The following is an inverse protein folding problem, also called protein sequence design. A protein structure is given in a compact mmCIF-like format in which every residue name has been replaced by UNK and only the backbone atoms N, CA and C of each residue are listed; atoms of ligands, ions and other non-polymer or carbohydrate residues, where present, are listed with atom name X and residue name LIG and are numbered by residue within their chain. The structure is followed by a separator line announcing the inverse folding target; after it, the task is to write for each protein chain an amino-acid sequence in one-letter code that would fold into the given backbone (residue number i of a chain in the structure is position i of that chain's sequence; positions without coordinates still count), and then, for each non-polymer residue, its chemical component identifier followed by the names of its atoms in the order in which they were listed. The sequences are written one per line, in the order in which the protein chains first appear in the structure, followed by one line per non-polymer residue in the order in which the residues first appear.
data_IF_445246760304
#
_entry.id   IF_445246760304
#
_cell.length_a   1.000
_cell.length_b   1.000
_cell.length_c   1.000
_cell.angle_alpha   90.00
_cell.angle_beta   90.00
_cell.angle_gamma   90.00
#
_symmetry.space_group_name_H-M   'P 1'
#
loop_
_entity.id
_entity.type
_entity.pdbx_description
1 polymer ?
#
# COMPACT_ATOMS: atom_id res chain seq x y z
N UNK A 1 7.83 -3.31 26.84
CA UNK A 1 6.52 -2.70 26.19
C UNK A 1 6.37 -3.18 24.82
N UNK A 2 5.51 -4.46 25.57
CA UNK A 2 4.79 -5.29 24.55
C UNK A 2 3.18 -4.20 24.20
N UNK A 3 3.31 -3.38 23.26
CA UNK A 3 2.52 -2.26 22.58
C UNK A 3 2.07 -3.11 21.30
N UNK A 4 1.01 -3.38 21.12
CA UNK A 4 0.21 -3.99 19.44
C UNK A 4 0.53 -2.37 18.55
N UNK A 5 1.20 -3.13 17.42
CA UNK A 5 0.95 -1.80 16.47
C UNK A 5 0.13 -1.03 16.08
N UNK A 6 -1.05 -2.16 15.99
CA UNK A 6 -2.28 -1.27 15.87
C UNK A 6 -2.92 -0.44 16.95
N UNK A 7 -2.58 -0.92 18.38
CA UNK A 7 -3.31 0.15 19.48
C UNK A 7 -2.33 1.12 19.34
N UNK A 8 -0.80 0.92 18.90
CA UNK A 8 -0.16 2.56 19.27
C UNK A 8 -0.82 3.75 18.03
N UNK A 9 -1.01 2.94 16.69
CA UNK A 9 -1.53 3.60 15.95
C UNK A 9 -3.03 4.52 16.07
N UNK A 10 -3.96 3.67 16.86
CA UNK A 10 -4.94 3.91 17.17
C UNK A 10 -4.52 5.48 17.61
N UNK A 11 -4.18 5.21 18.96
CA UNK A 11 -3.59 6.04 20.29
C UNK A 11 -3.15 7.23 19.41
N UNK A 12 -1.91 7.10 18.69
CA UNK A 12 -1.26 8.15 18.01
C UNK A 12 -2.87 9.02 17.23
N UNK A 13 -3.49 8.45 15.96
CA UNK A 13 -4.57 9.02 15.81
C UNK A 13 -5.60 9.70 16.23
N UNK A 14 -5.92 9.23 17.04
CA UNK A 14 -6.86 10.43 18.68
C UNK A 14 -6.26 11.17 18.74
N UNK A 15 -4.66 11.22 19.41
CA UNK A 15 -4.11 11.89 19.81
C UNK A 15 -3.72 13.64 19.09
N UNK A 16 -3.33 12.63 17.61
CA UNK A 16 -2.99 13.79 16.70
C UNK A 16 -3.82 14.52 16.22
N UNK A 17 -5.63 14.40 16.63
CA UNK A 17 -6.31 14.90 16.06
C UNK A 17 -6.80 15.95 17.38
N UNK A 18 -6.95 15.45 18.07
CA UNK A 18 -7.24 16.32 19.88
C UNK A 18 -6.07 17.05 19.68
N UNK A 19 -4.82 17.41 19.57
CA UNK A 19 -3.97 18.51 19.50
C UNK A 19 -4.27 19.33 18.39
N UNK A 20 -4.37 18.69 16.84
CA UNK A 20 -4.85 19.43 15.97
C UNK A 20 -5.69 20.22 16.34
N UNK A 21 -7.02 20.47 16.71
CA UNK A 21 -8.36 20.25 17.21
C UNK A 21 -7.96 21.66 18.56
N UNK A 22 -7.04 21.48 19.48
CA UNK A 22 -6.76 22.39 20.36
C UNK A 22 -6.09 23.49 19.70
N UNK A 23 -4.98 23.29 18.72
CA UNK A 23 -4.30 23.96 17.94
C UNK A 23 -4.84 25.16 16.70
N UNK A 24 -5.67 24.71 16.51
CA UNK A 24 -6.93 25.16 15.27
C UNK A 24 -7.75 25.91 16.41
N UNK A 25 -8.02 25.46 17.55
CA UNK A 25 -8.91 26.33 18.36
C UNK A 25 -8.22 27.77 19.22
N UNK A 26 -7.26 27.24 19.44
CA UNK A 26 -6.37 28.21 19.76
C UNK A 26 -5.99 29.68 18.85
N UNK A 27 -5.85 29.37 17.58
CA UNK A 27 -5.45 30.30 16.82
C UNK A 27 -6.61 30.83 16.59
N UNK A 28 -8.11 30.87 17.06
CA UNK A 28 -8.92 31.52 17.18
C UNK A 28 -9.74 31.71 15.91
N UNK A 29 -9.27 31.35 14.62
CA UNK A 29 -9.94 31.48 13.61
C UNK A 29 -11.10 30.33 13.40
N UNK A 30 -11.50 29.59 14.40
CA UNK A 30 -12.82 28.37 13.82
C UNK A 30 -13.10 27.83 15.68
N UNK A 31 -14.62 27.56 15.31
CA UNK A 31 -15.11 27.46 16.33
C UNK A 31 -15.16 25.99 16.27
N UNK A 32 -15.10 25.54 17.98
CA UNK A 32 -15.74 23.81 18.36
C UNK A 32 -16.48 23.23 16.89
N UNK A 33 -17.77 24.20 17.23
CA UNK A 33 -18.80 22.93 15.75
C UNK A 33 -18.12 23.24 14.76
N UNK A 34 -17.14 24.21 14.45
CA UNK A 34 -16.49 24.25 12.61
C UNK A 34 -16.08 22.75 12.63
N UNK A 35 -15.07 22.83 13.56
CA UNK A 35 -14.03 21.75 13.66
C UNK A 35 -14.62 20.17 14.08
N UNK A 36 -15.72 20.23 14.62
CA UNK A 36 -16.20 19.16 14.32
C UNK A 36 -16.43 18.53 13.28
N UNK A 37 -17.78 19.20 12.70
CA UNK A 37 -18.07 19.03 10.60
C UNK A 37 -16.95 19.27 9.49
N UNK A 38 -15.89 19.98 10.10
CA UNK A 38 -14.66 19.17 9.41
C UNK A 38 -13.89 17.98 9.57
N UNK A 39 -13.87 17.43 10.78
CA UNK A 39 -13.90 16.16 11.29
C UNK A 39 -14.66 14.99 10.43
N UNK A 40 -15.90 15.10 10.30
CA UNK A 40 -17.13 14.24 10.34
C UNK A 40 -16.97 14.27 8.56
N UNK A 41 -16.75 15.56 7.74
CA UNK A 41 -16.39 15.40 6.49
C UNK A 41 -15.30 14.66 5.95
N UNK A 42 -14.39 14.54 6.67
CA UNK A 42 -12.86 14.60 6.00
C UNK A 42 -13.06 12.61 6.42
N UNK A 43 -13.89 12.31 7.87
CA UNK A 43 -14.57 11.26 7.78
C UNK A 43 -14.88 10.58 6.30
N UNK A 44 -16.16 11.33 6.35
CA UNK A 44 -16.98 10.61 5.08
C UNK A 44 -15.89 10.81 3.71
N UNK A 45 -15.40 11.51 3.68
CA UNK A 45 -14.26 11.11 2.65
C UNK A 45 -13.56 9.98 2.06
N UNK A 46 -13.35 9.63 3.46
CA UNK A 46 -12.34 8.33 3.65
C UNK A 46 -13.83 6.86 3.50
N UNK A 47 -14.88 7.22 3.40
CA UNK A 47 -15.43 6.16 3.45
C UNK A 47 -15.31 4.90 2.23
N UNK A 48 -14.64 5.56 1.11
CA UNK A 48 -14.85 5.29 -0.36
C UNK A 48 -13.61 4.11 0.17
N UNK A 49 -12.71 4.49 0.57
CA UNK A 49 -11.54 3.66 0.90
C UNK A 49 -11.50 3.06 1.54
N UNK A 50 -12.26 3.00 2.96
CA UNK A 50 -12.30 1.45 4.04
C UNK A 50 -13.34 0.88 3.35
N UNK A 51 -14.26 1.30 2.93
CA UNK A 51 -15.41 0.58 1.95
C UNK A 51 -14.19 -0.76 1.10
N UNK A 52 -12.97 -0.48 0.66
CA UNK A 52 -12.61 -1.05 -0.37
C UNK A 52 -11.80 -1.71 -0.28
N UNK A 53 -11.29 -1.39 1.40
CA UNK A 53 -10.19 -2.17 1.92
C UNK A 53 -10.93 -3.57 2.63
N UNK A 54 -12.14 -3.27 3.04
CA UNK A 54 -12.98 -4.32 3.99
C UNK A 54 -13.27 -5.05 2.79
N UNK A 55 -13.91 -4.99 1.39
CA UNK A 55 -14.54 -6.09 0.36
C UNK A 55 -12.72 -6.25 0.16
N UNK A 56 -12.00 -6.12 0.07
CA UNK A 56 -10.04 -6.15 -0.07
C UNK A 56 -10.13 -7.71 0.85
N UNK A 57 -10.65 -7.37 2.33
CA UNK A 57 -10.22 -8.73 3.16
C UNK A 57 -11.11 -9.51 2.63
N UNK A 58 -12.65 -9.36 2.81
CA UNK A 58 -13.29 -10.40 2.22
C UNK A 58 -13.26 -11.01 0.67
N UNK A 59 -12.65 -10.30 0.16
CA UNK A 59 -11.92 -11.28 -1.45
C UNK A 59 -10.77 -12.09 -0.73
N UNK A 60 -9.87 -11.39 0.03
CA UNK A 60 -8.57 -12.61 0.67
C UNK A 60 -8.96 -13.46 0.92
N UNK A 61 -10.09 -13.73 2.27
CA UNK A 61 -10.79 -14.54 2.73
C UNK A 61 -11.05 -15.79 2.02
N UNK A 62 -12.13 -15.14 0.98
CA UNK A 62 -12.68 -16.11 -0.56
C UNK A 62 -12.02 -16.82 -0.70
N UNK A 63 -10.60 -15.91 -1.56
CA UNK A 63 -9.25 -16.81 -2.16
C UNK A 63 -8.79 -18.11 -1.33
N UNK A 64 -8.40 -17.35 0.19
CA UNK A 64 -8.15 -18.41 1.05
C UNK A 64 -8.85 -19.94 1.33
N UNK A 65 -10.25 -19.31 1.30
CA UNK A 65 -11.09 -20.73 1.39
C UNK A 65 -11.59 -21.63 -0.19
N UNK A 66 -11.11 -20.91 -0.83
CA UNK A 66 -10.24 -21.88 -2.88
C UNK A 66 -9.30 -22.06 -2.87
N UNK A 67 -8.58 -22.16 -1.69
CA UNK A 67 -7.04 -22.35 -1.68
C UNK A 67 -6.19 -22.13 -2.77
N UNK A 68 -6.27 -20.70 -3.11
CA UNK A 68 -5.86 -20.26 -4.33
C UNK A 68 -4.38 -19.99 -4.05
N UNK A 69 -4.12 -19.68 -2.97
CA UNK A 69 -2.73 -19.80 -2.81
C UNK A 69 -1.72 -21.12 -2.96
N UNK A 70 -2.38 -22.26 -2.45
CA UNK A 70 -2.03 -23.41 -2.86
C UNK A 70 -1.94 -23.60 -4.21
N UNK A 71 -2.76 -23.26 -5.04
CA UNK A 71 -2.79 -23.88 -6.48
C UNK A 71 -1.62 -23.01 -7.43
N UNK A 72 -2.04 -21.14 -6.77
CA UNK A 72 -0.79 -20.62 -7.35
C UNK A 72 0.58 -21.01 -7.24
N UNK A 73 0.96 -21.42 -5.77
CA UNK A 73 1.97 -21.97 -5.20
C UNK A 73 2.90 -23.18 -6.15
N UNK A 74 1.89 -24.34 -6.31
CA UNK A 74 2.38 -25.45 -6.70
C UNK A 74 2.71 -24.91 -8.75
N UNK A 75 1.91 -24.22 -8.84
CA UNK A 75 2.15 -23.60 -10.76
C UNK A 75 3.10 -22.98 -10.53
N UNK A 76 4.01 -21.69 -9.68
CA UNK A 76 4.91 -21.55 -9.59
C UNK A 76 6.19 -22.32 -9.58
N UNK A 77 6.26 -23.03 -8.52
CA UNK A 77 7.17 -24.22 -8.08
C UNK A 77 7.87 -25.46 -9.32
N UNK A 78 6.62 -25.14 -9.79
CA UNK A 78 7.27 -26.04 -11.64
C UNK A 78 7.54 -25.21 -12.45
N UNK A 79 7.76 -23.90 -12.70
CA UNK A 79 7.82 -23.14 -13.82
C UNK A 79 8.90 -22.02 -13.51
N UNK A 80 9.22 -21.88 -12.23
CA UNK A 80 9.75 -20.63 -11.57
C UNK A 80 10.72 -20.53 -10.23
N UNK A 81 12.23 -20.48 -10.48
CA UNK A 81 13.10 -20.49 -9.69
C UNK A 81 12.35 -19.55 -7.97
N UNK A 82 12.54 -20.44 -7.29
CA UNK A 82 12.08 -19.58 -5.65
C UNK A 82 12.80 -18.48 -5.67
N UNK A 83 13.71 -18.51 -5.79
CA UNK A 83 14.70 -16.83 -5.32
C UNK A 83 14.03 -16.02 -6.09
N UNK A 84 13.48 -16.02 -7.20
CA UNK A 84 13.04 -14.88 -8.26
C UNK A 84 11.62 -13.89 -7.54
N UNK A 85 10.78 -14.99 -6.94
CA UNK A 85 9.39 -14.43 -6.40
C UNK A 85 9.25 -13.60 -5.78
N UNK A 86 9.96 -13.11 -5.07
CA UNK A 86 10.32 -11.76 -4.13
C UNK A 86 10.30 -10.78 -5.47
N UNK A 87 11.22 -10.63 -5.93
CA UNK A 87 11.21 -9.55 -7.12
C UNK A 87 10.11 -10.02 -7.99
N UNK A 88 9.51 -10.68 -8.34
CA UNK A 88 8.36 -10.93 -9.48
C UNK A 88 7.05 -10.48 -8.53
N UNK A 89 7.25 -10.09 -7.47
CA UNK A 89 5.83 -9.96 -6.33
C UNK A 89 5.96 -8.37 -7.00
N UNK A 90 6.92 -7.81 -6.42
CA UNK A 90 7.00 -6.55 -6.68
C UNK A 90 7.04 -5.71 -8.06
N UNK A 91 7.55 -6.23 -8.92
CA UNK A 91 7.07 -6.18 -9.87
C UNK A 91 5.36 -6.01 -10.49
N UNK A 92 5.14 -7.34 -9.91
CA UNK A 92 3.70 -7.34 -9.84
C UNK A 92 2.58 -6.22 -9.40
N UNK A 93 2.98 -6.40 -8.16
CA UNK A 93 2.64 -5.27 -7.04
C UNK A 93 2.50 -4.12 -7.68
N UNK A 94 3.51 -3.11 -8.32
CA UNK A 94 3.61 -2.17 -8.57
C UNK A 94 3.41 -2.16 -9.87
N UNK A 95 2.86 -2.74 -11.22
CA UNK A 95 1.94 -3.23 -11.91
C UNK A 95 0.88 -3.06 -11.87
N UNK A 96 0.36 -3.54 -10.94
CA UNK A 96 -1.43 -3.36 -10.28
C UNK A 96 -1.63 -2.38 -9.93
N UNK A 97 -0.77 -2.07 -8.79
CA UNK A 97 -0.95 -0.47 -8.38
C UNK A 97 -1.25 0.76 -9.40
N UNK A 98 0.46 0.54 -10.32
CA UNK A 98 -0.32 1.21 -11.39
C UNK A 98 -1.09 1.63 -12.18
N UNK A 99 -1.54 0.70 -12.59
CA UNK A 99 -2.83 0.40 -13.37
C UNK A 99 -4.01 0.55 -12.11
N UNK A 100 -4.33 0.84 -11.59
CA UNK A 100 -5.33 0.61 -10.65
C UNK A 100 -5.87 2.10 -10.07
N UNK A 101 -3.96 2.90 -9.72
CA UNK A 101 -3.89 4.10 -8.73
C UNK A 101 -3.98 4.12 -7.70
N UNK A 102 -3.70 3.12 -7.16
CA UNK A 102 -4.00 2.73 -5.48
C UNK A 102 -3.38 1.81 -5.03
N UNK A 103 -2.32 2.08 -4.09
CA UNK A 103 -1.53 0.94 -3.16
C UNK A 103 -2.39 0.03 -2.50
N UNK A 104 -3.46 0.64 -1.72
CA UNK A 104 -4.38 -0.17 -0.83
C UNK A 104 -4.96 -1.22 -1.13
N UNK A 105 -5.94 -0.65 -2.46
CA UNK A 105 -6.19 -1.66 -3.31
C UNK A 105 -5.35 -3.28 -3.72
N UNK A 106 -4.00 -2.88 -3.65
CA UNK A 106 -3.22 -3.62 -4.40
C UNK A 106 -3.03 -4.72 -3.45
N UNK A 107 -2.28 -3.71 -2.12
CA UNK A 107 -2.24 -4.92 -0.44
C UNK A 107 -3.62 -5.98 -0.10
N UNK A 108 -4.72 -4.97 -0.13
CA UNK A 108 -5.79 -6.03 0.03
C UNK A 108 -5.71 -7.31 -1.04
N UNK A 109 -5.13 -7.08 -2.05
CA UNK A 109 -5.88 -8.68 -3.46
C UNK A 109 -4.28 -9.22 -2.81
N UNK A 110 -3.00 -8.74 -3.04
CA UNK A 110 -2.15 -9.59 -3.04
C UNK A 110 -1.63 -10.33 -1.52
N UNK A 111 -1.64 -9.50 -0.66
CA UNK A 111 -1.39 -10.33 0.27
C UNK A 111 -2.26 -11.09 0.72
N UNK A 112 -3.35 -11.40 0.42
CA UNK A 112 -4.32 -12.71 0.22
C UNK A 112 -3.84 -13.60 0.02
N UNK A 113 -3.24 -13.55 -1.13
CA UNK A 113 -2.81 -14.34 -2.32
C UNK A 113 -0.71 -15.15 -2.28
N UNK A 114 -0.40 -13.95 -1.67
CA UNK A 114 1.43 -14.18 -1.70
C UNK A 114 1.62 -14.87 -0.39
N UNK A 115 0.76 -14.65 0.72
CA UNK A 115 1.28 -15.09 2.50
C UNK A 115 0.78 -16.74 2.23
N UNK A 116 0.01 -17.16 1.62
CA UNK A 116 0.08 -19.14 1.73
C UNK A 116 1.31 -19.35 0.72
N UNK A 117 1.80 -18.29 -0.42
CA UNK A 117 2.60 -18.85 -1.13
C UNK A 117 3.96 -19.10 -0.23
N UNK A 118 3.94 -17.80 0.45
CA UNK A 118 5.12 -17.63 1.23
C UNK A 118 5.70 -18.91 1.96
N UNK A 119 4.66 -19.34 2.57
CA UNK A 119 4.46 -20.63 3.91
C UNK A 119 5.03 -21.84 2.98
N UNK A 120 4.31 -22.16 1.91
CA UNK A 120 4.36 -23.11 0.97
C UNK A 120 5.77 -23.25 0.66
N UNK A 121 6.26 -22.32 0.01
CA UNK A 121 7.78 -22.35 -0.50
C UNK A 121 8.74 -21.84 0.47
N UNK A 122 8.49 -21.85 1.57
CA UNK A 122 9.29 -22.09 2.55
C UNK A 122 9.68 -20.51 2.43
N UNK A 123 9.13 -19.13 1.84
CA UNK A 123 9.80 -18.21 1.72
C UNK A 123 9.67 -17.10 2.55
N UNK A 124 10.18 -16.67 3.33
CA UNK A 124 10.76 -15.44 4.22
C UNK A 124 9.12 -14.69 4.65
N UNK A 125 7.84 -15.01 4.82
CA UNK A 125 6.78 -13.69 5.13
C UNK A 125 7.56 -12.66 4.88
N UNK A 126 8.05 -12.20 5.67
CA UNK A 126 8.03 -10.97 5.83
C UNK A 126 8.92 -10.02 4.83
N UNK A 127 9.76 -11.02 3.77
CA UNK A 127 10.57 -10.67 2.80
C UNK A 127 9.31 -10.19 1.52
N UNK A 128 8.64 -11.29 1.30
CA UNK A 128 7.60 -11.05 0.48
C UNK A 128 5.92 -10.33 0.77
N UNK A 129 6.07 -10.15 2.18
CA UNK A 129 5.09 -8.55 2.63
C UNK A 129 5.59 -7.57 2.09
N UNK A 130 7.12 -7.32 2.19
CA UNK A 130 7.82 -5.92 1.74
C UNK A 130 7.89 -6.04 0.48
N UNK A 131 7.63 -6.96 -0.25
CA UNK A 131 7.66 -6.70 -1.96
C UNK A 131 6.43 -6.89 -2.39
N UNK A 132 5.63 -6.77 -1.56
CA UNK A 132 4.05 -6.24 -2.11
C UNK A 132 4.02 -4.84 -1.66
N UNK A 133 4.38 -4.29 -0.57
CA UNK A 133 4.16 -3.45 -0.18
C UNK A 133 5.02 -2.05 -0.86
N UNK A 134 5.63 -2.40 -1.01
CA UNK A 134 6.93 -1.38 -1.90
C UNK A 134 6.96 -1.64 -3.05
N UNK A 135 6.40 -2.35 -3.90
CA UNK A 135 5.59 -2.73 -4.96
C UNK A 135 4.60 -1.92 -5.39
N UNK A 136 3.41 -2.23 -4.45
CA UNK A 136 2.44 -1.48 -4.71
C UNK A 136 2.37 0.68 -4.48
N UNK A 137 3.71 0.86 -3.33
CA UNK A 137 3.65 1.79 -2.56
C UNK A 137 4.72 2.58 -4.69
N UNK A 138 5.42 2.35 -4.96
CA UNK A 138 6.20 2.21 -5.76
C UNK A 138 5.16 2.61 -7.44
N UNK A 139 4.30 1.73 -7.57
CA UNK A 139 3.52 1.37 -8.16
C UNK A 139 2.49 3.00 -8.57
N UNK A 140 2.18 2.77 -7.00
CA UNK A 140 0.62 4.28 -6.86
C UNK A 140 1.65 5.43 -7.15
N UNK A 141 3.14 5.26 -6.42
CA UNK A 141 3.59 6.79 -6.72
C UNK A 141 3.61 7.20 -8.26
N UNK A 142 4.08 6.07 -8.84
CA UNK A 142 4.25 6.12 -10.65
C UNK A 142 3.03 6.52 -11.55
N UNK A 143 2.22 5.86 -11.15
CA UNK A 143 0.62 6.41 -12.05
C UNK A 143 -0.06 7.82 -11.80
N UNK A 144 -0.64 8.02 -13.07
CA UNK A 144 -1.04 9.12 -13.50
C UNK A 144 -2.22 9.30 -12.50
N UNK A 145 -2.78 8.16 -12.47
CA UNK A 145 -4.15 7.66 -11.88
C UNK A 145 -4.60 7.92 -10.54
N UNK A 146 -3.27 8.16 -10.03
CA UNK A 146 -3.02 7.94 -8.60
C UNK A 146 -3.64 8.80 -7.88
N UNK A 147 -4.28 9.06 -6.52
CA UNK A 147 -4.94 10.15 -5.70
C UNK A 147 -4.12 10.50 -5.40
N UNK A 148 -2.77 10.34 -4.61
CA UNK A 148 -1.45 10.42 -4.03
C UNK A 148 -1.21 11.70 -5.14
N UNK A 149 -0.87 11.07 -6.46
CA UNK A 149 -0.13 11.62 -7.28
C UNK A 149 -0.45 13.20 -7.44
N UNK A 150 -2.09 12.89 -7.87
CA UNK A 150 -2.77 13.89 -8.16
C UNK A 150 -2.74 15.11 -7.15
N UNK A 151 -2.91 14.83 -5.74
CA UNK A 151 -3.06 15.87 -4.55
C UNK A 151 -1.46 16.27 -4.37
N UNK A 152 -0.06 15.45 -4.84
CA UNK A 152 1.18 16.08 -4.99
C UNK A 152 1.18 17.15 -5.83
N UNK A 153 0.44 16.74 -6.87
CA UNK A 153 0.96 17.60 -8.01
C UNK A 153 -0.01 19.21 -7.71
N UNK A 154 -0.99 19.04 -6.88
CA UNK A 154 -1.88 20.10 -6.80
C UNK A 154 -1.28 20.93 -5.35
N UNK A 155 -0.94 20.57 -4.58
CA UNK A 155 -0.12 20.93 -3.90
C UNK A 155 1.29 21.39 -4.26
N UNK A 156 1.59 21.35 -5.08
CA UNK A 156 3.06 21.93 -5.70
C UNK A 156 2.76 22.87 -6.76
N UNK A 157 1.38 23.04 -7.24
CA UNK A 157 0.82 23.93 -8.79
C UNK A 157 1.65 23.90 -9.59
N UNK A 158 1.38 22.45 -10.09
CA UNK A 158 1.61 21.87 -11.19
C UNK A 158 0.97 20.79 -12.00
N UNK A 159 1.09 20.81 -13.17
CA UNK A 159 0.02 20.10 -14.22
C UNK A 159 0.31 18.50 -13.70
N UNK A 160 -0.19 17.75 -14.12
CA UNK A 160 -0.49 16.53 -13.08
C UNK A 160 0.58 15.46 -13.95
N UNK A 161 0.27 15.64 -15.81
CA UNK A 161 0.91 14.88 -16.49
C UNK A 161 2.76 15.54 -16.38
N UNK A 162 2.80 17.08 -16.16
CA UNK A 162 4.54 17.71 -15.53
C UNK A 162 4.82 16.47 -14.49
N UNK A 163 4.12 16.73 -13.50
CA UNK A 163 4.71 15.78 -12.65
C UNK A 163 5.10 14.60 -12.31
N UNK A 164 4.50 13.82 -13.38
CA UNK A 164 4.10 12.53 -13.91
C UNK A 164 5.69 12.71 -14.51
N UNK A 165 5.74 12.46 -15.39
CA UNK A 165 6.75 12.85 -16.78
C UNK A 165 8.26 13.14 -16.15
N UNK A 166 8.56 14.38 -14.78
CA UNK A 166 9.55 14.33 -13.93
C UNK A 166 9.84 13.59 -12.94
N UNK A 167 8.94 12.91 -12.69
CA UNK A 167 9.12 11.43 -11.23
C UNK A 167 9.45 10.17 -11.85
N UNK A 168 8.69 9.98 -12.79
CA UNK A 168 8.69 8.99 -13.75
C UNK A 168 10.19 7.88 -13.21
N UNK A 169 10.97 8.52 -14.76
CA UNK A 169 12.53 8.18 -14.46
C UNK A 169 12.80 7.75 -13.38
N UNK A 170 12.95 8.88 -12.11
CA UNK A 170 13.44 8.26 -10.62
C UNK A 170 12.75 7.74 -9.65
N UNK A 171 11.16 7.22 -10.21
CA UNK A 171 10.92 6.04 -9.10
C UNK A 171 11.13 4.68 -10.33
N UNK A 172 11.32 4.93 -11.69
CA UNK A 172 12.07 3.41 -12.28
C UNK A 172 13.29 3.66 -11.88
N UNK A 173 14.27 4.34 -11.64
CA UNK A 173 15.65 4.19 -11.44
C UNK A 173 15.42 3.53 -9.97
N UNK A 174 14.99 3.96 -8.88
CA UNK A 174 14.78 3.17 -7.47
C UNK A 174 13.89 1.90 -7.68
N UNK A 175 12.95 1.49 -8.25
CA UNK A 175 12.48 0.17 -8.97
C UNK A 175 13.34 -0.75 -8.98
N UNK A 176 13.92 -0.51 -10.02
CA UNK A 176 15.26 -1.13 -10.43
C UNK A 176 16.21 -1.49 -9.55
N UNK A 177 16.48 -1.02 -8.92
CA UNK A 177 17.46 -0.83 -7.72
C UNK A 177 16.58 -1.77 -6.71
N UNK A 178 15.87 -1.47 -6.34
CA UNK A 178 14.39 -2.46 -5.53
C UNK A 178 14.48 -4.15 -6.09
N UNK A 179 14.43 -4.11 -7.40
CA UNK A 179 14.23 -5.25 -7.77
C UNK A 179 15.51 -6.32 -7.80
N UNK A 180 16.38 -5.28 -7.67
CA UNK A 180 18.21 -6.09 -7.92
C UNK A 180 17.92 -6.65 -6.10
N UNK A 181 17.35 -5.79 -5.40
CA UNK A 181 17.96 -6.10 -3.88
C UNK A 181 16.79 -7.82 -3.50
N UNK A 182 15.42 -7.50 -4.10
CA UNK A 182 14.76 -7.92 -3.81
C UNK A 182 15.22 -9.48 -4.75
N UNK A 183 15.64 -9.60 -5.74
CA UNK A 183 16.70 -11.07 -6.49
C UNK A 183 17.62 -11.43 -5.63
N UNK A 184 18.37 -10.43 -4.68
CA UNK A 184 19.63 -11.09 -3.77
C UNK A 184 19.08 -11.44 -2.74
N UNK A 185 17.95 -10.80 -1.95
CA UNK A 185 17.36 -11.12 -1.04
C UNK A 185 16.73 -12.43 -0.82
N UNK A 186 15.94 -12.79 -2.39
CA UNK A 186 15.73 -13.87 -2.68
C UNK A 186 16.89 -15.61 -3.03
N UNK A 187 18.29 -15.36 -3.41
CA UNK A 187 18.89 -16.07 -2.53
C UNK A 187 19.76 -16.12 -2.29
N UNK A 188 19.48 -15.56 -0.93
CA UNK A 188 20.18 -15.22 0.73
C UNK A 188 19.44 -16.12 1.52
N UNK A 189 17.70 -15.62 1.03
CA UNK A 189 17.09 -16.17 2.01
C UNK A 189 15.99 -17.64 1.42
#
# INVERSE_FOLDING_TARGET
TQGSGSSSVLWAIIISILVAMLLLRFDGNKTTQQLTEECFTGMGKLLPLVTLVLLAFVLSSAMKALGTGDFVASAISENLPVWSIPALTFVLAGFIAFTTGTSWGTFGILIGIVMPIALQLGIDPSLLLGAVLGGAVFGDHASPISDTTVISSLAAGCDLLEHVKTQLPYALFAGSIAIVFYLIAGVIG
#
